data_IF_667415572373
#
_entry.id   IF_667415572373
#
_cell.length_a   1.000
_cell.length_b   1.000
_cell.length_c   1.000
_cell.angle_alpha   90.00
_cell.angle_beta   90.00
_cell.angle_gamma   90.00
#
_symmetry.space_group_name_H-M   'P 1'
#
loop_
_entity.id
_entity.type
_entity.pdbx_description
1 polymer ?
#
# COMPACT_ATOMS: atom_id res chain seq x y z
N UNK A 1 -23.61 -39.62 -1.88
CA UNK A 1 -23.32 -38.35 -1.85
C UNK A 1 -21.71 -37.86 -1.92
N UNK A 2 -22.06 -37.04 -3.47
CA UNK A 2 -20.58 -36.48 -3.94
C UNK A 2 -20.13 -35.15 -3.33
N UNK A 3 -19.45 -35.13 -2.56
CA UNK A 3 -19.10 -33.68 -1.91
C UNK A 3 -17.96 -33.10 -2.57
N UNK A 4 -18.46 -32.17 -3.55
CA UNK A 4 -17.62 -31.10 -4.48
C UNK A 4 -17.12 -30.50 -3.76
N UNK A 5 -15.92 -30.55 -3.67
CA UNK A 5 -14.75 -29.82 -3.01
C UNK A 5 -14.58 -28.17 -3.60
N UNK A 6 -15.54 -27.43 -3.04
CA UNK A 6 -15.16 -26.25 -4.01
C UNK A 6 -13.75 -26.46 -4.03
N UNK A 7 -12.93 -25.74 -5.22
CA UNK A 7 -11.76 -25.71 -5.65
C UNK A 7 -11.83 -24.28 -4.73
N UNK A 8 -11.37 -23.83 -3.87
CA UNK A 8 -10.72 -22.65 -3.39
C UNK A 8 -9.78 -22.15 -4.05
N UNK A 9 -9.87 -21.11 -5.04
CA UNK A 9 -9.42 -20.60 -5.70
C UNK A 9 -8.30 -19.98 -5.07
N UNK A 10 -7.00 -20.15 -4.79
CA UNK A 10 -5.74 -19.75 -3.57
C UNK A 10 -5.26 -18.33 -4.76
N UNK A 11 -6.22 -17.31 -3.50
CA UNK A 11 -5.82 -15.90 -4.55
C UNK A 11 -4.99 -15.86 -4.96
N UNK A 12 -4.21 -15.25 -6.29
CA UNK A 12 -3.09 -14.47 -7.05
C UNK A 12 -1.77 -14.32 -6.04
N UNK A 13 -2.42 -13.32 -4.78
CA UNK A 13 -1.43 -13.10 -3.74
C UNK A 13 -0.60 -14.74 -2.82
N UNK A 14 -1.67 -15.54 -2.32
CA UNK A 14 -1.19 -16.63 -1.73
C UNK A 14 -0.65 -17.63 -2.68
N UNK A 15 -0.52 -17.90 -4.14
CA UNK A 15 0.29 -18.42 -5.11
C UNK A 15 1.62 -17.60 -5.44
N UNK A 16 1.64 -16.21 -4.79
CA UNK A 16 2.57 -15.28 -5.77
C UNK A 16 2.83 -14.38 -3.82
N UNK A 17 3.61 -14.82 -2.90
CA UNK A 17 3.58 -13.84 -2.07
C UNK A 17 4.54 -12.76 -2.50
N UNK A 18 4.37 -11.70 -2.64
CA UNK A 18 4.93 -10.84 -3.31
C UNK A 18 5.81 -9.98 -1.87
N UNK A 19 6.84 -10.49 -1.68
CA UNK A 19 8.07 -9.86 -1.14
C UNK A 19 7.54 -8.15 -0.31
N UNK A 20 7.21 -7.93 0.32
CA UNK A 20 7.50 -6.10 0.94
C UNK A 20 8.51 -5.53 0.26
N UNK A 21 8.14 -4.64 -1.46
CA UNK A 21 9.63 -4.40 -1.63
C UNK A 21 10.02 -3.20 -0.95
N UNK A 22 9.37 -2.75 -0.16
CA UNK A 22 10.36 -1.66 0.66
C UNK A 22 11.53 -2.59 1.72
N UNK A 23 10.93 -4.08 1.92
CA UNK A 23 12.13 -4.97 2.95
C UNK A 23 12.99 -5.29 1.75
N UNK A 24 12.32 -5.55 0.89
CA UNK A 24 13.52 -6.50 -0.32
C UNK A 24 14.64 -5.30 -0.54
N UNK A 25 14.16 -3.86 -0.87
CA UNK A 25 15.14 -2.88 -0.76
C UNK A 25 16.16 -2.93 0.24
N UNK A 26 15.76 -2.52 1.47
CA UNK A 26 16.39 -2.71 2.49
C UNK A 26 17.18 -3.99 2.68
N UNK A 27 16.68 -5.27 2.66
CA UNK A 27 17.55 -6.47 2.41
C UNK A 27 18.45 -6.59 1.41
N UNK A 28 18.56 -5.68 0.12
CA UNK A 28 19.53 -5.44 -1.15
C UNK A 28 20.15 -4.61 -0.60
N UNK A 29 20.38 -3.75 0.48
CA UNK A 29 21.32 -2.30 1.08
C UNK A 29 22.02 -2.82 2.70
N UNK A 30 21.79 -4.27 2.89
CA UNK A 30 21.67 -4.43 4.11
C UNK A 30 22.74 -4.20 5.27
N UNK A 31 24.40 -4.63 3.81
CA UNK A 31 25.64 -4.22 4.19
C UNK A 31 26.05 -2.97 4.43
N UNK A 32 25.44 -2.08 3.29
CA UNK A 32 25.64 -0.64 2.85
C UNK A 32 24.87 0.58 3.74
N UNK A 33 24.04 -0.23 4.54
CA UNK A 33 23.05 0.97 5.26
C UNK A 33 23.15 0.87 6.79
N UNK A 34 23.42 1.62 7.64
CA UNK A 34 23.41 1.61 8.87
C UNK A 34 21.71 1.14 9.43
N UNK A 35 21.22 0.78 10.72
CA UNK A 35 20.16 0.55 11.49
C UNK A 35 19.36 1.56 11.03
N UNK A 36 19.63 2.95 11.32
CA UNK A 36 19.29 4.10 11.52
C UNK A 36 18.71 4.45 10.06
N UNK A 37 19.27 4.40 8.77
CA UNK A 37 19.42 4.15 7.46
C UNK A 37 17.88 3.38 6.97
N UNK A 38 17.94 2.10 7.68
CA UNK A 38 16.54 1.31 7.47
C UNK A 38 15.77 1.87 7.59
N UNK A 39 15.57 2.05 9.40
CA UNK A 39 14.71 2.56 10.12
C UNK A 39 13.84 4.18 9.02
N UNK A 40 14.78 5.03 8.84
CA UNK A 40 14.55 5.90 8.07
C UNK A 40 13.63 5.57 6.35
N UNK A 41 14.62 4.92 5.77
CA UNK A 41 13.56 4.12 4.62
C UNK A 41 12.05 3.46 4.81
N UNK A 42 11.59 3.00 6.20
CA UNK A 42 10.46 2.26 6.22
C UNK A 42 9.20 3.65 6.37
N UNK A 43 10.15 4.85 7.13
CA UNK A 43 9.46 5.67 7.54
C UNK A 43 9.15 6.76 6.10
N UNK A 44 9.92 6.69 4.97
CA UNK A 44 10.04 7.45 3.76
C UNK A 44 9.11 6.59 3.00
N UNK A 45 8.97 5.11 2.68
CA UNK A 45 8.18 4.55 2.05
C UNK A 45 6.55 5.04 2.75
N UNK A 46 6.19 4.95 4.24
CA UNK A 46 5.02 5.16 4.60
C UNK A 46 4.76 6.87 3.81
N UNK A 47 5.75 8.15 4.09
CA UNK A 47 5.83 9.04 3.64
C UNK A 47 4.80 9.22 2.38
N UNK A 48 5.93 8.93 1.53
CA UNK A 48 5.59 8.61 -0.04
C UNK A 48 4.29 8.36 -0.05
N UNK A 49 3.74 6.99 0.17
CA UNK A 49 1.96 6.79 0.71
C UNK A 49 1.35 7.94 0.81
N UNK A 50 1.23 8.13 2.23
CA UNK A 50 0.86 9.62 2.54
C UNK A 50 0.40 10.37 1.16
N UNK A 51 1.74 10.54 0.74
CA UNK A 51 1.27 12.37 0.09
C UNK A 51 0.98 11.21 -1.37
N UNK A 52 0.58 10.01 -1.52
CA UNK A 52 -0.12 10.23 -2.77
C UNK A 52 -1.07 9.37 -2.90
N UNK A 53 -1.30 8.80 -1.29
CA UNK A 53 -2.83 9.06 -1.04
C UNK A 53 -4.15 10.28 -0.60
N UNK A 54 -3.28 11.18 -0.44
CA UNK A 54 -3.68 12.13 -0.06
C UNK A 54 -4.05 12.87 -1.84
N UNK A 55 -3.07 12.42 -2.48
CA UNK A 55 -3.35 13.84 -3.93
C UNK A 55 -4.35 12.93 -5.19
N UNK A 56 -4.33 10.90 -5.23
CA UNK A 56 -4.93 10.51 -5.58
C UNK A 56 -6.43 10.38 -5.03
N UNK A 57 -6.77 10.78 -3.82
CA UNK A 57 -7.86 10.52 -3.04
C UNK A 57 -8.50 9.05 -3.16
N UNK A 58 -9.27 8.77 -2.44
CA UNK A 58 -9.80 7.47 -2.11
C UNK A 58 -10.54 6.48 -2.85
N UNK A 59 -10.90 7.02 -3.47
CA UNK A 59 -11.74 6.55 -5.15
C UNK A 59 -10.59 6.25 -6.13
N UNK A 60 -9.60 7.11 -6.55
CA UNK A 60 -8.95 6.72 -7.48
C UNK A 60 -7.76 5.62 -7.03
N UNK A 61 -7.62 5.70 -5.45
CA UNK A 61 -6.93 4.36 -4.81
C UNK A 61 -7.63 3.13 -5.52
N UNK A 62 -9.24 2.80 -5.14
CA UNK A 62 -9.63 2.00 -5.21
C UNK A 62 -9.89 1.46 -6.76
N UNK A 63 -9.66 2.65 -7.96
CA UNK A 63 -9.92 2.59 -9.20
C UNK A 63 -8.77 1.60 -9.91
N UNK A 64 -6.90 2.08 -8.78
CA UNK A 64 -5.79 1.97 -9.23
C UNK A 64 -5.73 0.27 -8.82
N UNK A 65 -6.61 0.28 -7.43
CA UNK A 65 -6.33 -1.32 -7.11
C UNK A 65 -7.32 -2.04 -8.04
N UNK A 66 -8.88 -2.26 -8.44
CA UNK A 66 -9.28 -2.61 -9.37
C UNK A 66 -8.49 -3.11 -10.24
N UNK A 67 -8.08 -2.08 -11.36
CA UNK A 67 -7.14 -2.00 -12.53
C UNK A 67 -6.01 -3.18 -12.10
N UNK A 68 -5.51 -3.52 -10.89
CA UNK A 68 -4.93 -4.28 -10.80
C UNK A 68 -4.81 -5.72 -10.33
N UNK A 69 -5.91 -5.67 -10.78
CA UNK A 69 -6.98 -7.16 -9.86
C UNK A 69 -7.16 -7.51 -8.74
N UNK A 70 -7.08 -6.19 -7.80
CA UNK A 70 -7.95 -6.47 -6.59
C UNK A 70 -9.30 -5.68 -6.69
N UNK A 71 -10.16 -6.57 -5.20
CA UNK A 71 -11.20 -5.86 -4.95
C UNK A 71 -10.94 -4.43 -4.29
N UNK A 72 -10.62 -3.19 -4.95
CA UNK A 72 -10.62 -2.07 -3.93
C UNK A 72 -11.52 -1.58 -3.34
N UNK A 73 -12.50 -1.94 -3.63
CA UNK A 73 -13.84 -1.66 -2.53
C UNK A 73 -13.75 -1.92 -0.93
N UNK A 74 -13.38 -3.53 -1.11
CA UNK A 74 -12.97 -4.28 0.10
C UNK A 74 -11.65 -3.43 1.31
N UNK A 75 -10.94 -2.38 0.48
CA UNK A 75 -9.54 -1.71 1.24
C UNK A 75 -9.94 -0.66 1.54
N UNK A 76 -11.78 -0.38 1.29
CA UNK A 76 -12.07 1.35 1.71
C UNK A 76 -11.81 1.63 3.11
N UNK A 77 -12.14 0.75 4.13
CA UNK A 77 -11.86 0.92 5.29
C UNK A 77 -10.56 1.28 5.73
N UNK A 78 -9.21 0.80 4.83
CA UNK A 78 -8.04 1.19 5.27
C UNK A 78 -7.64 2.55 4.31
N UNK A 79 -8.01 2.42 3.37
CA UNK A 79 -7.52 3.79 2.41
C UNK A 79 -8.70 5.66 2.97
N UNK A 80 -9.60 5.03 3.86
CA UNK A 80 -10.14 6.31 4.01
C UNK A 80 -9.49 6.85 5.14
N UNK A 81 -9.28 6.15 6.31
CA UNK A 81 -8.89 6.87 7.78
C UNK A 81 -7.39 6.89 6.90
N UNK A 82 -6.63 6.92 6.27
CA UNK A 82 -5.26 7.26 5.55
C UNK A 82 -4.94 8.38 4.75
N UNK A 83 -6.24 8.65 4.09
CA UNK A 83 -6.68 9.50 3.41
C UNK A 83 -7.10 10.75 4.13
N UNK A 84 -7.99 10.60 4.86
CA UNK A 84 -8.38 12.06 6.39
C UNK A 84 -7.01 12.69 7.24
N UNK A 85 -6.41 11.43 7.26
CA UNK A 85 -4.89 11.66 8.18
C UNK A 85 -4.24 12.54 7.06
N UNK A 86 -3.96 11.88 6.02
CA UNK A 86 -2.94 12.74 4.94
C UNK A 86 -3.40 13.78 4.38
N UNK A 87 -4.93 14.21 4.41
CA UNK A 87 -5.27 15.26 4.21
C UNK A 87 -5.02 16.40 5.24
N UNK A 88 -4.86 15.88 6.37
CA UNK A 88 -5.39 16.77 7.68
C UNK A 88 -3.93 17.58 7.28
N UNK A 89 -2.83 16.90 7.55
CA UNK A 89 -1.23 17.08 7.42
C UNK A 89 -0.96 18.35 6.21
N UNK A 90 -2.12 17.89 4.81
CA UNK A 90 -1.42 19.54 3.85
C UNK A 90 -1.36 20.93 4.31
N UNK A 91 -0.63 21.77 4.37
CA UNK A 91 -1.02 23.08 4.11
C UNK A 91 -2.03 23.17 2.91
N UNK A 92 -2.75 24.68 3.35
CA UNK A 92 -3.85 25.01 2.25
C UNK A 92 -2.77 25.54 1.19
N UNK A 93 -3.61 25.39 0.21
CA UNK A 93 -2.39 25.59 -1.27
C UNK A 93 -2.44 27.05 -1.05
N UNK A 94 -1.01 27.21 -1.25
CA UNK A 94 -0.25 28.93 -1.27
C UNK A 94 -1.60 29.35 -2.36
N UNK A 95 -2.04 30.51 -2.26
CA UNK A 95 -2.81 31.32 -3.21
C UNK A 95 -1.26 32.43 -3.44
N UNK A 96 -1.01 31.95 -4.81
CA UNK A 96 -0.10 33.21 -5.15
C UNK A 96 -1.02 34.45 -5.70
#
# INVERSE_FOLDING_TARGET
>A
MQTKIRDQTVSHRQKNPRKNIVEAVIASQSDKWSDATKQTARSDANRILEALVSDIGVQGIIDAMDRQGFEGAAYRYLISPLYEESASRRPPPKRD
#
